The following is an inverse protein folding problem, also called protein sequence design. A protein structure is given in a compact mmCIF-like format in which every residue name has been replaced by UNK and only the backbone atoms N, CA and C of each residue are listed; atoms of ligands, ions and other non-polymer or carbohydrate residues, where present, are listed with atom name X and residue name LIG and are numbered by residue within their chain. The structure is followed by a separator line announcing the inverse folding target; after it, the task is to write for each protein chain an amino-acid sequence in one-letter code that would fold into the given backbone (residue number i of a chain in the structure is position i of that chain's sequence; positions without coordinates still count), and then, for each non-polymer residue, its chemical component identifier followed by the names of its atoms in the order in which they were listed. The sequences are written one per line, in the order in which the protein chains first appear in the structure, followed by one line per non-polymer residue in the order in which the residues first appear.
data_IF_854578285413
#
_entry.id   IF_854578285413
#
_cell.length_a   1.000
_cell.length_b   1.000
_cell.length_c   1.000
_cell.angle_alpha   90.00
_cell.angle_beta   90.00
_cell.angle_gamma   90.00
#
_symmetry.space_group_name_H-M   'P 1'
#
loop_
_entity.id
_entity.type
_entity.pdbx_description
1 polymer ?
#
# COMPACT_ATOMS: atom_id res chain seq x y z
N UNK A 1 7.26 -28.53 19.97
CA UNK A 1 7.58 -26.82 19.90
C UNK A 1 6.19 -26.07 18.65
N UNK A 2 6.22 -25.15 18.98
CA UNK A 2 5.59 -24.64 17.98
C UNK A 2 5.73 -24.25 16.14
N UNK A 3 6.81 -25.58 16.00
CA UNK A 3 7.55 -25.23 14.39
C UNK A 3 6.11 -27.29 14.54
N UNK A 4 6.05 -27.87 15.38
CA UNK A 4 5.45 -29.12 15.35
C UNK A 4 3.99 -28.63 14.06
N UNK A 5 2.88 -27.42 14.31
CA UNK A 5 1.83 -27.53 14.77
C UNK A 5 1.32 -26.23 14.18
N UNK A 6 2.16 -25.52 13.74
CA UNK A 6 2.32 -24.28 12.66
C UNK A 6 1.84 -24.26 11.47
N UNK A 7 0.26 -23.61 11.50
CA UNK A 7 0.23 -23.47 10.30
C UNK A 7 -0.41 -21.62 9.88
N UNK A 8 0.73 -21.66 8.67
CA UNK A 8 0.66 -20.30 8.20
C UNK A 8 -0.93 -20.04 7.27
N UNK A 9 -1.51 -18.84 7.60
CA UNK A 9 -2.85 -18.31 7.14
C UNK A 9 -2.61 -18.40 5.65
N UNK A 10 -3.21 -19.08 4.65
CA UNK A 10 -3.16 -19.20 3.12
C UNK A 10 -3.73 -17.68 2.63
N UNK A 11 -3.93 -16.74 3.18
CA UNK A 11 -4.17 -15.44 3.00
C UNK A 11 -3.45 -14.01 3.71
N UNK A 12 -2.31 -14.56 4.10
CA UNK A 12 -1.37 -13.76 5.20
C UNK A 12 -0.42 -13.15 4.00
N UNK A 13 -0.51 -12.98 2.28
CA UNK A 13 0.07 -12.28 1.80
C UNK A 13 -0.84 -11.49 1.23
N UNK A 14 -2.08 -11.28 1.32
CA UNK A 14 -2.96 -10.79 0.92
C UNK A 14 -2.79 -9.13 2.23
N UNK A 15 -3.14 -9.22 3.51
CA UNK A 15 -2.85 -8.59 4.31
C UNK A 15 -1.41 -7.89 4.06
N UNK A 16 -0.30 -8.19 4.11
CA UNK A 16 1.08 -7.89 3.79
C UNK A 16 0.50 -6.34 2.69
N UNK A 17 0.23 -7.34 1.52
CA UNK A 17 0.00 -6.53 0.15
C UNK A 17 -0.74 -5.03 0.38
N UNK A 18 -1.83 -5.26 1.36
CA UNK A 18 -2.70 -4.24 1.62
C UNK A 18 -1.98 -3.29 2.55
N UNK A 19 -1.49 -3.98 2.78
CA UNK A 19 -0.22 -2.70 4.17
C UNK A 19 0.43 -1.82 3.48
N UNK A 20 1.43 -2.63 2.07
CA UNK A 20 1.83 -2.17 1.56
C UNK A 20 1.66 -1.12 0.30
N UNK A 21 0.67 -1.39 -0.56
CA UNK A 21 -0.54 -0.38 -1.11
C UNK A 21 -0.87 1.23 -0.49
N UNK A 22 -1.02 1.17 0.66
CA UNK A 22 -1.25 1.97 1.75
C UNK A 22 0.00 3.04 2.00
N UNK A 23 1.35 2.29 2.40
CA UNK A 23 2.70 2.36 2.12
C UNK A 23 3.15 3.26 0.92
N UNK A 24 2.92 2.71 -0.17
CA UNK A 24 2.97 2.81 -1.37
C UNK A 24 2.31 4.32 -1.60
N UNK A 25 1.00 4.36 -1.40
CA UNK A 25 0.28 5.77 -1.66
C UNK A 25 0.76 6.61 -0.90
N UNK A 26 1.06 7.05 0.50
CA UNK A 26 1.43 7.59 1.31
C UNK A 26 2.79 8.19 0.91
N UNK A 27 3.35 7.32 0.45
CA UNK A 27 5.12 7.57 -0.43
C UNK A 27 4.63 8.21 -1.61
N UNK A 28 4.17 7.84 -2.18
CA UNK A 28 4.09 8.76 -3.58
C UNK A 28 3.45 9.86 -3.03
N UNK A 29 2.40 10.36 -2.21
CA UNK A 29 1.41 11.49 -2.24
C UNK A 29 3.03 12.60 -1.11
N UNK A 30 3.33 11.78 -0.80
CA UNK A 30 4.69 12.78 -0.24
C UNK A 30 5.92 13.52 -0.70
N UNK A 31 6.12 12.77 -1.75
CA UNK A 31 7.26 13.04 -2.80
C UNK A 31 6.41 13.80 -3.64
N UNK A 32 5.33 14.16 -3.47
CA UNK A 32 4.59 14.64 -4.58
C UNK A 32 4.38 16.37 -3.87
N UNK A 33 3.33 16.21 -2.62
CA UNK A 33 3.40 17.29 -1.55
C UNK A 33 4.62 17.38 -1.11
N UNK A 34 5.23 16.84 -0.42
CA UNK A 34 6.24 17.29 0.39
C UNK A 34 8.00 17.21 -0.39
N UNK A 35 8.27 17.49 -1.62
CA UNK A 35 9.29 17.39 -2.13
C UNK A 35 10.48 18.10 -1.14
N UNK A 36 11.47 17.42 -0.85
CA UNK A 36 13.03 17.17 -0.16
C UNK A 36 12.79 17.22 1.14
N UNK A 37 11.33 17.38 1.77
CA UNK A 37 11.08 16.86 3.52
C UNK A 37 11.68 16.19 3.85
N UNK A 38 12.05 16.17 5.25
CA UNK A 38 11.64 15.02 6.22
C UNK A 38 10.90 14.56 6.86
N UNK A 39 9.80 13.76 6.89
CA UNK A 39 9.15 13.56 7.71
C UNK A 39 7.31 14.17 6.92
N UNK A 40 6.45 14.41 7.36
CA UNK A 40 5.42 15.25 7.23
C UNK A 40 5.90 16.66 6.73
N UNK A 41 4.99 17.41 6.00
CA UNK A 41 5.04 18.90 5.88
C UNK A 41 3.86 19.24 6.46
N UNK A 42 3.41 20.73 5.95
CA UNK A 42 2.10 21.01 6.42
C UNK A 42 1.05 20.63 5.42
N UNK A 43 1.64 20.56 3.96
CA UNK A 43 0.36 19.76 2.89
C UNK A 43 -0.26 18.48 2.94
N UNK A 44 0.26 17.93 4.22
CA UNK A 44 0.22 16.39 4.59
C UNK A 44 -0.11 16.33 6.04
N UNK A 45 0.08 17.54 6.66
CA UNK A 45 -0.77 17.37 8.35
C UNK A 45 -2.03 18.72 8.68
N UNK A 46 -3.28 17.94 8.50
CA UNK A 46 -3.73 16.32 8.65
C UNK A 46 -3.45 15.69 6.88
N UNK A 47 -3.93 15.11 6.81
CA UNK A 47 -3.57 13.96 5.68
C UNK A 47 -4.59 14.00 4.97
N UNK A 48 -5.57 14.32 3.49
CA UNK A 48 -6.59 14.36 3.14
C UNK A 48 -6.99 13.37 2.53
N UNK A 49 -7.42 12.49 3.00
CA UNK A 49 -8.22 11.38 2.49
C UNK A 49 -8.43 10.89 1.50
N UNK A 50 -9.34 12.01 0.53
CA UNK A 50 -10.08 12.10 -1.01
C UNK A 50 -8.73 12.04 -1.67
N UNK A 51 -7.81 12.70 -1.68
CA UNK A 51 -5.88 13.08 -2.26
C UNK A 51 -5.52 11.40 -2.10
N UNK A 52 -5.03 11.30 -0.86
CA UNK A 52 -5.05 9.59 -0.74
C UNK A 52 -5.31 8.58 -1.46
N UNK A 53 -6.89 8.78 -1.62
CA UNK A 53 -7.31 7.43 -2.19
C UNK A 53 -7.15 7.73 -3.95
N UNK A 54 -6.43 8.94 -3.94
CA UNK A 54 -6.62 8.79 -5.75
C UNK A 54 -4.75 8.59 -5.85
N UNK A 55 -3.87 8.79 -4.92
CA UNK A 55 -3.13 7.76 -4.79
C UNK A 55 -2.40 6.47 -4.39
N UNK A 56 -3.63 5.97 -4.10
CA UNK A 56 -3.73 4.84 -3.87
C UNK A 56 -4.06 3.67 -5.12
N UNK A 57 -4.84 4.52 -5.85
CA UNK A 57 -5.78 3.65 -6.79
C UNK A 57 -4.52 3.77 -7.92
N UNK A 58 -3.49 4.95 -7.92
CA UNK A 58 -2.25 4.52 -8.90
C UNK A 58 -1.18 3.74 -8.68
N UNK A 59 -1.35 3.63 -7.45
CA UNK A 59 -0.11 2.93 -6.83
C UNK A 59 0.57 1.60 -7.50
N UNK A 60 1.25 0.97 -8.24
CA UNK A 60 1.37 -0.26 -8.73
C UNK A 60 3.16 -1.02 -7.93
N UNK A 61 3.03 -1.80 -7.60
CA UNK A 61 4.33 -2.65 -6.84
C UNK A 61 3.79 -4.37 -7.29
N UNK A 62 5.38 -4.64 -7.11
CA UNK A 62 5.68 -6.16 -6.44
C UNK A 62 5.29 -6.42 -5.56
N UNK A 63 4.42 -7.54 -5.20
CA UNK A 63 3.59 -7.74 -3.72
C UNK A 63 4.93 -9.14 -3.36
N UNK A 64 4.21 -9.50 -2.37
CA UNK A 64 5.49 -10.20 -1.48
C UNK A 64 5.37 -11.66 -1.70
N UNK A 65 4.59 -12.30 -2.89
CA UNK A 65 4.87 -12.97 -3.51
C UNK A 65 5.14 -12.88 -4.90
N UNK A 66 5.62 -12.04 -5.32
CA UNK A 66 6.66 -11.83 -6.85
C UNK A 66 5.41 -11.20 -8.06
N UNK A 67 3.97 -10.91 -7.25
CA UNK A 67 3.04 -10.99 -8.07
C UNK A 67 2.62 -9.32 -7.97
N UNK A 68 2.40 -8.65 -9.46
CA UNK A 68 2.37 -7.51 -9.84
C UNK A 68 0.74 -6.96 -8.84
N UNK A 69 1.01 -5.91 -8.17
CA UNK A 69 -0.29 -5.72 -7.27
C UNK A 69 -0.61 -4.31 -8.01
N UNK A 70 -1.56 -3.89 -8.18
CA UNK A 70 -2.44 -1.94 -8.61
C UNK A 70 -3.98 -2.60 -8.95
N UNK A 71 -4.34 -1.70 -8.74
CA UNK A 71 -5.74 -1.25 -8.52
C UNK A 71 -6.48 -0.80 -10.22
N UNK A 72 -7.52 -1.42 -10.56
CA UNK A 72 -8.37 -0.51 -11.63
C UNK A 72 -9.06 0.38 -11.12
N UNK A 73 -10.20 1.02 -12.17
CA UNK A 73 -10.97 2.02 -11.91
C UNK A 73 -11.89 2.38 -10.96
N UNK A 74 -12.68 0.52 -10.09
CA UNK A 74 -13.62 0.47 -9.06
C UNK A 74 -12.61 0.04 -7.75
N UNK A 75 -11.19 0.02 -8.18
CA UNK A 75 -10.11 0.35 -6.86
C UNK A 75 -10.22 -1.73 -6.50
N UNK A 76 -10.61 -2.52 -7.50
CA UNK A 76 -10.44 -3.85 -7.81
C UNK A 76 -9.00 -4.64 -7.83
N UNK A 77 -8.02 -5.07 -7.05
CA UNK A 77 -7.09 -5.86 -7.82
C UNK A 77 -7.27 -7.02 -8.40
N UNK A 78 -6.23 -7.19 -9.35
CA UNK A 78 -6.56 -8.50 -10.39
C UNK A 78 -6.46 -9.86 -9.41
N UNK A 79 -7.35 -11.03 -10.12
CA UNK A 79 -7.46 -11.64 -9.62
C UNK A 79 -6.33 -13.00 -9.82
N UNK A 80 -6.24 -13.49 -8.88
CA UNK A 80 -5.12 -14.56 -8.69
C UNK A 80 -6.07 -16.00 -8.93
#
# INVERSE_FOLDING_TARGET
SLKDNYVQDSKMGFVINAIYAMAHGLHDMHKELCPDHVGLCEAMDPIDGSKLLDYILKTSFTGVSGEEVYFDVNGDSPGR
#
